data_IF_686754146357
#
_entry.id   IF_686754146357
#
_cell.length_a   1.000
_cell.length_b   1.000
_cell.length_c   1.000
_cell.angle_alpha   90.00
_cell.angle_beta   90.00
_cell.angle_gamma   90.00
#
_symmetry.space_group_name_H-M   'P 1'
#
loop_
_entity.id
_entity.type
_entity.pdbx_description
1 polymer ?
#
# COMPACT_ATOMS: atom_id res chain seq x y z
N UNK A 1 -6.50 -3.22 16.03
CA UNK A 1 -6.79 -2.79 14.92
C UNK A 1 -8.39 -2.67 15.54
N UNK A 2 -8.87 -1.51 15.19
CA UNK A 2 -10.31 -1.12 15.30
C UNK A 2 -11.21 -1.37 14.19
N UNK A 3 -12.53 -1.43 14.15
CA UNK A 3 -13.43 -0.37 13.28
C UNK A 3 -12.85 -1.71 11.59
N UNK A 4 -12.60 -2.53 11.99
CA UNK A 4 -12.39 -3.86 10.55
C UNK A 4 -13.75 -3.89 10.43
N UNK A 5 -13.80 -4.11 8.67
CA UNK A 5 -14.83 -4.28 8.15
C UNK A 5 -14.82 -4.70 7.21
N UNK A 6 -16.10 -5.09 5.75
CA UNK A 6 -15.55 -5.39 4.59
C UNK A 6 -16.13 -3.95 3.79
N UNK A 7 -15.59 -3.56 2.98
CA UNK A 7 -15.64 -2.30 2.57
C UNK A 7 -16.99 -3.42 1.26
N UNK A 8 -17.63 -1.61 0.93
CA UNK A 8 -18.99 -1.92 0.44
C UNK A 8 -18.75 -2.22 -1.11
N UNK A 9 -19.41 -2.56 -1.90
CA UNK A 9 -19.39 -3.00 -3.39
C UNK A 9 -18.77 -1.87 -4.05
N UNK A 10 -19.63 -0.28 -4.26
CA UNK A 10 -19.55 0.63 -4.95
C UNK A 10 -17.95 1.28 -4.70
N UNK A 11 -17.54 1.36 -3.36
CA UNK A 11 -16.35 1.75 -2.86
C UNK A 11 -14.89 0.50 -3.14
N UNK A 12 -14.98 -0.54 -2.51
CA UNK A 12 -14.46 -1.63 -3.40
C UNK A 12 -14.01 -1.04 -5.12
N UNK A 13 -14.87 -0.93 -5.63
CA UNK A 13 -15.15 -1.24 -7.12
C UNK A 13 -13.96 0.08 -7.41
N UNK A 14 -13.97 1.40 -6.87
CA UNK A 14 -13.34 3.05 -6.88
C UNK A 14 -12.05 2.64 -6.37
N UNK A 15 -11.63 2.24 -5.10
CA UNK A 15 -10.25 1.48 -4.72
C UNK A 15 -9.36 0.79 -5.45
N UNK A 16 -10.13 0.17 -6.30
CA UNK A 16 -9.20 -1.02 -7.00
C UNK A 16 -8.99 -0.70 -8.24
N UNK A 17 -10.02 0.71 -8.89
CA UNK A 17 -9.47 1.30 -9.76
C UNK A 17 -8.19 2.26 -9.69
N UNK A 18 -8.41 2.84 -8.51
CA UNK A 18 -7.68 4.12 -8.21
C UNK A 18 -6.30 3.03 -8.18
N UNK A 19 -6.40 1.73 -7.16
CA UNK A 19 -4.78 1.30 -7.24
C UNK A 19 -4.71 0.83 -8.54
N UNK A 20 -5.44 -0.12 -9.32
CA UNK A 20 -4.27 -0.02 -10.49
C UNK A 20 -3.71 0.95 -11.22
N UNK A 21 -4.88 1.98 -11.49
CA UNK A 21 -3.78 3.44 -12.19
C UNK A 21 -2.53 3.64 -10.88
N UNK A 22 -2.37 3.68 -9.76
CA UNK A 22 -1.54 3.72 -9.29
C UNK A 22 -0.39 2.52 -9.74
N UNK A 23 -0.59 1.42 -9.63
CA UNK A 23 0.28 0.13 -9.54
C UNK A 23 -0.53 -0.95 -10.38
N UNK A 24 -0.24 -0.75 -11.91
CA UNK A 24 -0.69 -1.26 -12.57
C UNK A 24 -0.70 -2.87 -12.51
N UNK A 25 0.90 -3.07 -11.94
CA UNK A 25 0.97 -4.03 -11.61
C UNK A 25 -0.09 -5.85 -10.69
N UNK A 26 -0.74 -4.26 -9.89
CA UNK A 26 -1.47 -5.10 -9.28
C UNK A 26 -3.49 -5.53 -9.51
N UNK A 27 -2.94 -6.78 -9.87
CA UNK A 27 -4.52 -7.34 -10.77
C UNK A 27 -5.31 -8.36 -9.17
N UNK A 28 -6.41 -7.73 -8.86
CA UNK A 28 -6.59 -7.92 -7.59
C UNK A 28 -8.32 -7.89 -8.16
N UNK A 29 -8.77 -9.42 -8.25
CA UNK A 29 -9.78 -9.90 -8.56
C UNK A 29 -11.56 -9.18 -7.86
N UNK A 30 -12.32 -9.17 -8.52
CA UNK A 30 -13.60 -8.33 -8.11
C UNK A 30 -14.21 -9.39 -6.76
N UNK A 31 -13.99 -10.86 -6.70
CA UNK A 31 -14.64 -11.45 -5.90
C UNK A 31 -13.68 -11.55 -4.46
N UNK A 32 -12.61 -10.83 -4.44
CA UNK A 32 -11.47 -10.92 -3.52
C UNK A 32 -11.65 -10.33 -2.22
N UNK A 33 -11.99 -10.47 -1.13
CA UNK A 33 -11.89 -9.90 0.31
C UNK A 33 -11.17 -8.56 1.07
N UNK A 34 -11.68 -7.51 0.28
CA UNK A 34 -11.26 -6.39 0.95
C UNK A 34 -12.01 -5.65 2.03
N UNK A 35 -10.79 -5.28 2.89
CA UNK A 35 -11.05 -5.23 4.76
C UNK A 35 -10.91 -3.63 4.76
N UNK A 36 -11.13 -2.95 4.99
CA UNK A 36 -10.80 -1.78 5.73
C UNK A 36 -10.51 -1.88 7.49
N UNK A 37 -9.65 -1.11 8.04
CA UNK A 37 -9.61 -0.94 9.59
C UNK A 37 -8.99 0.03 9.72
N UNK A 38 -8.81 0.72 11.09
CA UNK A 38 -8.29 1.51 11.86
C UNK A 38 -6.86 1.07 12.92
N UNK A 39 -6.38 1.85 12.32
CA UNK A 39 -4.73 0.83 12.85
C UNK A 39 -3.80 2.39 13.50
N UNK A 40 -3.78 2.75 14.31
CA UNK A 40 -3.23 4.11 15.32
C UNK A 40 -3.71 5.00 14.39
N UNK A 41 -2.73 5.77 13.96
CA UNK A 41 -3.53 7.40 13.18
C UNK A 41 -3.74 6.70 11.56
N UNK A 42 -3.53 5.63 11.09
CA UNK A 42 -3.84 5.62 9.87
C UNK A 42 -5.17 4.43 9.60
N UNK A 43 -5.96 4.39 8.53
CA UNK A 43 -6.81 3.36 7.70
C UNK A 43 -5.71 2.43 7.20
N UNK A 44 -6.00 1.40 6.97
CA UNK A 44 -5.09 0.41 6.66
C UNK A 44 -5.97 -0.65 5.74
N UNK A 45 -5.98 -1.05 4.48
CA UNK A 45 -6.40 -2.26 3.84
C UNK A 45 -6.04 -3.67 3.85
N UNK A 46 -6.64 -4.53 3.82
CA UNK A 46 -6.88 -5.80 4.70
C UNK A 46 -7.25 -6.72 3.40
N UNK A 47 -6.59 -7.80 2.26
CA UNK A 47 -6.80 -8.31 0.83
C UNK A 47 -6.16 -9.40 1.80
N UNK A 48 -7.57 -10.87 1.62
CA UNK A 48 -7.37 -11.98 2.22
C UNK A 48 -7.10 -12.19 3.04
N UNK A 49 -7.14 -11.56 4.24
CA UNK A 49 -6.80 -11.46 5.99
C UNK A 49 -5.17 -11.00 5.87
N UNK A 50 -4.53 -10.32 5.02
CA UNK A 50 -3.38 -10.01 4.68
C UNK A 50 -3.05 -8.46 4.56
N UNK A 51 -2.37 -7.59 5.67
CA UNK A 51 -2.42 -6.24 5.53
C UNK A 51 -1.61 -5.91 4.32
N UNK A 52 -2.01 -5.20 3.12
CA UNK A 52 -1.58 -4.90 1.96
C UNK A 52 -1.00 -3.54 2.06
N UNK A 53 -2.26 -2.67 2.21
CA UNK A 53 -1.87 -0.85 2.49
C UNK A 53 -2.33 -0.31 3.31
N UNK A 54 -1.59 0.64 4.09
CA UNK A 54 -2.25 1.80 4.50
C UNK A 54 -2.72 2.81 3.83
N UNK A 55 -3.56 3.79 4.31
CA UNK A 55 -4.10 4.93 3.49
C UNK A 55 -3.48 6.22 4.32
N UNK A 56 -2.18 6.59 3.29
CA UNK A 56 -1.78 7.89 3.36
C UNK A 56 -2.64 9.40 2.48
N UNK A 57 -2.66 10.29 3.37
CA UNK A 57 -3.22 11.08 2.49
C UNK A 57 -4.52 10.70 1.46
N UNK A 58 -5.21 9.91 1.15
CA UNK A 58 -5.85 9.32 0.80
C UNK A 58 -5.35 8.14 -0.16
N UNK A 59 -4.18 8.06 -0.05
CA UNK A 59 -3.78 6.93 -1.44
C UNK A 59 -3.19 5.88 -0.56
N UNK A 60 -3.31 4.71 -1.44
CA UNK A 60 -2.83 3.53 -1.07
C UNK A 60 -1.32 3.49 -0.87
N UNK A 61 -0.70 2.85 0.16
CA UNK A 61 0.93 3.30 0.08
C UNK A 61 1.10 1.46 0.42
N UNK A 62 1.64 0.69 0.33
CA UNK A 62 1.93 -0.43 -0.01
C UNK A 62 2.72 -0.72 1.48
N UNK A 63 2.46 -2.01 2.11
CA UNK A 63 3.82 -2.07 3.05
C UNK A 63 4.76 -3.32 2.07
N UNK A 64 5.43 -2.92 2.50
CA UNK A 64 6.74 -3.67 2.52
C UNK A 64 6.78 -5.49 2.06
N UNK A 65 5.84 -5.97 2.93
CA UNK A 65 5.54 -7.47 2.61
C UNK A 65 4.61 -7.49 1.15
N UNK A 66 3.78 -6.55 0.79
CA UNK A 66 3.22 -6.05 -0.30
C UNK A 66 3.70 -6.01 -1.48
N UNK A 67 4.93 -5.04 -1.47
CA UNK A 67 5.70 -5.03 -2.48
C UNK A 67 6.81 -6.28 -3.51
N UNK A 68 6.93 -6.93 -2.18
CA UNK A 68 7.10 -8.41 -2.60
C UNK A 68 6.15 -9.18 -3.58
N UNK A 69 4.69 -9.41 -2.82
CA UNK A 69 3.38 -10.07 -2.66
C UNK A 69 3.11 -9.83 -4.07
N UNK A 70 3.16 -8.49 -4.82
CA UNK A 70 2.49 -8.09 -6.03
C UNK A 70 3.70 -7.71 -7.24
N UNK A 71 4.64 -7.81 -6.66
CA UNK A 71 5.56 -7.73 -7.53
C UNK A 71 6.14 -6.38 -8.13
N UNK A 72 5.49 -5.49 -7.51
CA UNK A 72 5.85 -4.12 -7.72
C UNK A 72 7.08 -3.66 -8.40
N UNK A 73 6.83 -2.97 -9.58
CA UNK A 73 8.50 -2.33 -10.19
C UNK A 73 8.10 -1.33 -10.96
N UNK A 74 6.85 -0.34 -10.32
CA UNK A 74 6.80 0.83 -10.79
C UNK A 74 6.87 1.28 -9.67
N UNK A 75 7.36 3.38 -10.07
CA UNK A 75 7.20 4.44 -8.71
C UNK A 75 7.68 3.98 -7.75
N UNK A 76 9.59 3.19 -8.32
CA UNK A 76 10.59 2.96 -7.39
C UNK A 76 11.60 4.49 -7.51
N UNK A 77 12.55 3.99 -6.92
CA UNK A 77 13.93 5.37 -6.81
C UNK A 77 15.32 3.76 -7.10
N UNK A 78 15.99 3.99 -7.52
CA UNK A 78 17.68 3.41 -6.80
C UNK A 78 17.60 4.62 -6.23
N UNK A 79 18.73 3.94 -5.22
CA UNK A 79 19.54 5.03 -4.09
C UNK A 79 20.67 4.62 -3.64
N UNK A 80 21.21 5.03 -3.39
CA UNK A 80 23.24 5.02 -3.01
C UNK A 80 23.45 4.17 -1.92
N UNK A 81 24.00 2.74 -2.06
CA UNK A 81 24.51 2.27 -0.43
C UNK A 81 24.49 2.98 0.78
N UNK A 82 25.03 4.01 0.54
CA UNK A 82 25.40 4.82 1.97
C UNK A 82 24.25 5.54 2.26
N UNK A 83 23.00 5.81 1.30
CA UNK A 83 21.71 5.90 2.04
C UNK A 83 20.85 5.00 2.99
N UNK A 84 21.26 3.80 2.52
CA UNK A 84 20.42 2.63 2.73
C UNK A 84 20.01 3.11 4.92
N UNK A 85 21.37 3.07 5.14
CA UNK A 85 21.61 3.26 6.76
C UNK A 85 20.76 4.04 7.06
N UNK A 86 20.73 5.42 6.58
CA UNK A 86 19.65 6.55 6.87
C UNK A 86 18.15 6.42 6.79
N UNK A 87 17.62 5.93 5.56
CA UNK A 87 16.72 5.42 5.30
C UNK A 87 15.71 4.36 6.25
N UNK A 88 16.84 3.50 6.44
CA UNK A 88 16.45 2.64 7.20
C UNK A 88 15.86 3.07 9.06
N UNK A 89 16.65 4.39 9.26
CA UNK A 89 16.45 5.34 10.36
C UNK A 89 15.25 6.09 10.27
N UNK A 90 14.56 5.91 9.31
CA UNK A 90 13.26 6.88 9.06
C UNK A 90 13.61 8.11 8.38
N UNK A 91 15.09 8.31 7.70
CA UNK A 91 15.21 9.78 7.00
C UNK A 91 14.65 9.86 5.46
N UNK A 92 14.51 10.50 4.72
CA UNK A 92 13.89 10.87 3.64
C UNK A 92 14.71 10.96 3.21
N UNK A 93 14.56 10.36 1.42
CA UNK A 93 15.48 10.28 0.05
C UNK A 93 15.58 12.26 -0.35
N UNK A 94 16.69 12.01 -0.99
CA UNK A 94 17.17 13.29 -0.80
C UNK A 94 17.92 13.32 -2.43
N UNK A 95 17.93 14.49 -3.01
CA UNK A 95 18.02 14.98 -4.57
C UNK A 95 19.80 14.49 -4.72
N UNK A 96 20.31 14.57 -3.67
CA UNK A 96 21.73 14.01 -3.86
C UNK A 96 22.01 12.57 -2.99
N UNK A 97 21.23 11.49 -3.85
CA UNK A 97 21.63 9.84 -2.70
C UNK A 97 20.36 9.08 -3.91
#
# INVERSE_FOLDING_TARGET
>A
MKNRHAMKTKEKKIFLSKLKELYPEINIGKKVKVEVAEMEKYRVIIIEDSLDFFLFDDLPVPVIPAVKKYGLKSRYVEVDEGAIKFILKGADVMLPG
#
